data_IF_836948867554
#
_entry.id   IF_836948867554
#
_cell.length_a   1.000
_cell.length_b   1.000
_cell.length_c   1.000
_cell.angle_alpha   90.00
_cell.angle_beta   90.00
_cell.angle_gamma   90.00
#
_symmetry.space_group_name_H-M   'P 1'
#
loop_
_entity.id
_entity.type
_entity.pdbx_description
1 polymer ?
#
# COMPACT_ATOMS: atom_id res chain seq x y z
N UNK A 1 15.94 10.30 11.89
CA UNK A 1 14.70 9.24 11.64
C UNK A 1 14.62 8.08 12.43
N UNK A 2 13.89 7.36 13.05
CA UNK A 2 14.19 6.05 13.99
C UNK A 2 13.85 5.40 12.47
N UNK A 3 15.13 4.18 12.62
CA UNK A 3 14.87 3.27 11.54
C UNK A 3 13.67 2.41 11.32
N UNK A 4 13.03 1.62 10.71
CA UNK A 4 11.55 1.43 10.70
C UNK A 4 12.23 -0.15 10.06
N UNK A 5 11.37 -0.95 10.80
CA UNK A 5 12.03 -2.38 9.87
C UNK A 5 11.02 -2.63 8.93
N UNK A 6 11.74 -2.59 7.24
CA UNK A 6 11.60 -2.99 5.99
C UNK A 6 10.19 -4.27 5.97
N UNK A 7 10.78 -5.20 6.61
CA UNK A 7 10.08 -6.07 6.98
C UNK A 7 8.53 -5.81 7.11
N UNK A 8 8.28 -5.46 8.44
CA UNK A 8 7.38 -4.41 9.23
C UNK A 8 6.18 -4.13 8.20
N UNK A 9 6.80 -2.93 7.46
CA UNK A 9 6.08 -2.43 6.51
C UNK A 9 5.48 -2.83 5.49
N UNK A 10 6.22 -3.79 5.10
CA UNK A 10 5.97 -4.55 3.60
C UNK A 10 4.83 -5.83 4.34
N UNK A 11 4.92 -6.33 5.56
CA UNK A 11 3.73 -7.35 6.23
C UNK A 11 2.50 -6.38 6.23
N UNK A 12 2.57 -5.38 6.55
CA UNK A 12 1.22 -4.28 7.05
C UNK A 12 0.74 -4.12 5.25
N UNK A 13 1.42 -3.73 4.49
CA UNK A 13 0.83 -3.25 2.90
C UNK A 13 0.61 -4.35 2.47
N UNK A 14 1.42 -5.58 2.40
CA UNK A 14 0.46 -7.12 2.17
C UNK A 14 -1.02 -7.16 2.54
N UNK A 15 -1.04 -6.79 3.67
CA UNK A 15 -2.03 -7.49 4.56
C UNK A 15 -3.51 -6.29 4.06
N UNK A 16 -2.94 -4.83 4.02
CA UNK A 16 -3.80 -3.63 3.82
C UNK A 16 -2.64 -2.78 2.86
N UNK A 17 -3.10 -2.52 2.02
CA UNK A 17 -3.14 -1.74 0.78
C UNK A 17 -2.62 -0.46 1.26
N UNK A 18 -1.38 0.11 1.33
CA UNK A 18 -1.66 1.47 2.23
C UNK A 18 -0.63 1.92 3.30
N UNK A 19 -1.15 0.78 4.44
CA UNK A 19 -0.86 0.67 5.77
C UNK A 19 0.43 0.69 6.34
N UNK A 20 1.26 0.22 4.91
CA UNK A 20 2.88 0.11 5.49
C UNK A 20 3.36 1.46 5.18
N UNK A 21 3.18 1.94 4.28
CA UNK A 21 3.26 3.70 3.77
C UNK A 21 3.21 4.45 4.86
N UNK A 22 1.90 4.39 5.73
CA UNK A 22 1.08 4.85 6.76
C UNK A 22 2.54 4.80 7.80
N UNK A 23 3.01 3.73 8.28
CA UNK A 23 3.76 3.28 9.26
C UNK A 23 5.37 3.44 8.59
N UNK A 24 5.61 3.57 7.91
CA UNK A 24 6.75 4.24 7.52
C UNK A 24 6.78 5.75 7.89
N UNK A 25 5.82 6.59 8.03
CA UNK A 25 5.57 7.82 8.32
C UNK A 25 5.12 8.88 7.45
N UNK A 26 4.72 8.46 6.34
CA UNK A 26 3.53 9.23 5.14
C UNK A 26 2.08 8.96 5.54
N UNK A 27 1.73 8.91 6.48
CA UNK A 27 0.24 8.18 6.87
C UNK A 27 -0.97 9.26 5.54
N UNK A 28 -0.62 10.27 5.38
CA UNK A 28 -1.11 10.92 4.56
C UNK A 28 -1.03 10.47 3.08
N UNK A 29 0.30 9.65 2.54
CA UNK A 29 0.24 8.62 1.09
C UNK A 29 -0.82 7.66 1.74
N UNK A 30 -0.28 6.79 2.87
CA UNK A 30 -0.47 5.43 2.91
C UNK A 30 -2.41 5.50 3.06
N UNK A 31 -2.69 6.29 3.77
CA UNK A 31 -4.49 6.74 4.34
C UNK A 31 -5.00 6.78 2.22
N UNK A 32 -4.42 7.87 1.35
CA UNK A 32 -4.89 7.68 0.24
C UNK A 32 -4.82 6.04 -0.62
N UNK A 33 -3.82 5.61 -0.52
CA UNK A 33 -4.09 4.66 -0.96
C UNK A 33 -4.69 3.66 -0.42
N UNK A 34 -5.10 3.40 0.84
CA UNK A 34 -5.95 2.21 1.44
C UNK A 34 -7.14 2.78 0.91
N UNK A 35 -7.59 4.47 0.50
CA UNK A 35 -9.17 4.46 0.39
C UNK A 35 -9.03 3.93 -1.10
N UNK A 36 -8.19 4.21 -2.01
CA UNK A 36 -8.26 3.65 -3.45
C UNK A 36 -8.48 2.15 -3.43
N UNK A 37 -7.50 1.28 -2.41
CA UNK A 37 -7.63 -0.18 -2.19
C UNK A 37 -9.25 -0.40 -2.29
N UNK A 38 -9.98 0.40 -0.96
CA UNK A 38 -11.07 0.51 -0.60
C UNK A 38 -12.06 0.39 -2.02
N UNK A 39 -11.87 1.54 -2.44
CA UNK A 39 -12.78 2.16 -3.75
C UNK A 39 -12.62 1.07 -5.07
N UNK A 40 -11.72 0.82 -5.24
CA UNK A 40 -11.59 -0.49 -6.23
C UNK A 40 -12.15 -1.77 -5.66
N UNK A 41 -11.79 -2.32 -4.65
CA UNK A 41 -12.83 -3.63 -3.85
C UNK A 41 -14.36 -3.57 -3.57
N UNK A 42 -14.90 -2.47 -4.01
CA UNK A 42 -16.55 -2.03 -3.69
C UNK A 42 -16.97 -1.87 -5.09
N UNK A 43 -16.07 -1.29 -5.86
CA UNK A 43 -16.31 -1.13 -7.36
C UNK A 43 -16.12 -2.79 -7.95
N UNK A 44 -15.14 -3.55 -7.67
CA UNK A 44 -14.86 -4.90 -7.97
C UNK A 44 -16.42 -5.48 -7.55
N UNK A 45 -17.01 -5.46 -6.56
CA UNK A 45 -18.13 -6.26 -6.37
C UNK A 45 -19.24 -5.77 -6.94
N UNK A 46 -19.98 -4.46 -6.80
CA UNK A 46 -21.07 -4.38 -7.37
C UNK A 46 -20.90 -3.48 -8.36
N UNK A 47 -19.65 -3.02 -9.11
CA UNK A 47 -19.99 -2.67 -10.22
C UNK A 47 -19.69 -3.77 -11.49
N UNK A 48 -18.33 -4.04 -11.30
CA UNK A 48 -17.79 -5.20 -12.44
C UNK A 48 -16.60 -5.85 -12.14
N UNK A 49 -16.54 -6.49 -12.36
CA UNK A 49 -15.07 -7.88 -12.03
C UNK A 49 -13.84 -7.17 -12.78
N UNK A 50 -13.82 -6.28 -13.48
CA UNK A 50 -12.89 -5.61 -14.39
C UNK A 50 -11.70 -5.14 -12.86
N UNK A 51 -12.52 -4.34 -12.23
CA UNK A 51 -12.18 -3.86 -11.11
C UNK A 51 -10.85 -4.22 -10.22
N UNK A 52 -11.70 -5.90 -9.71
CA UNK A 52 -10.44 -6.75 -9.23
C UNK A 52 -9.26 -6.69 -9.77
N UNK A 53 -9.46 -6.64 -11.23
CA UNK A 53 -8.07 -6.81 -11.63
C UNK A 53 -6.97 -5.48 -11.48
N UNK A 54 -7.60 -4.54 -11.81
CA UNK A 54 -7.33 -3.39 -11.80
C UNK A 54 -6.73 -3.01 -10.29
N UNK A 55 -7.51 -3.48 -9.03
CA UNK A 55 -6.94 -3.57 -7.76
C UNK A 55 -6.28 -4.51 -7.59
N UNK A 56 -5.95 -5.83 -8.25
CA UNK A 56 -4.38 -6.24 -7.58
C UNK A 56 -3.05 -5.70 -8.45
N UNK A 57 -3.26 -4.99 -10.02
CA UNK A 57 -2.61 -4.55 -9.85
C UNK A 57 -1.68 -3.21 -9.33
N UNK A 58 -3.15 -2.64 -8.71
CA UNK A 58 -2.61 -1.23 -7.63
C UNK A 58 -1.89 -1.96 -6.81
N UNK A 59 -2.66 -3.06 -6.07
CA UNK A 59 -1.86 -3.45 -4.54
C UNK A 59 -0.41 -3.74 -4.82
N UNK A 60 0.24 -4.59 -6.07
CA UNK A 60 1.25 -4.98 -6.13
C UNK A 60 2.07 -3.21 -6.25
N UNK A 61 1.57 -2.42 -6.83
CA UNK A 61 2.25 -1.56 -7.28
C UNK A 61 2.53 -0.82 -5.88
N UNK A 62 1.48 -0.33 -4.79
CA UNK A 62 1.67 -0.02 -3.59
C UNK A 62 2.73 -0.70 -2.80
N UNK A 63 2.91 -1.87 -3.02
CA UNK A 63 3.98 -2.09 -2.14
C UNK A 63 4.95 -2.44 -2.62
N UNK A 64 5.65 -2.27 -3.76
CA UNK A 64 6.46 -2.07 -4.73
C UNK A 64 6.91 -0.32 -4.07
N UNK A 65 6.08 0.16 -4.04
CA UNK A 65 6.14 1.86 -3.41
C UNK A 65 6.20 1.60 -1.45
N UNK A 66 6.10 0.71 -1.06
CA UNK A 66 6.27 0.41 0.34
C UNK A 66 7.57 0.16 0.39
N UNK A 67 8.21 -0.72 -0.63
CA UNK A 67 9.60 -1.09 -0.23
C UNK A 67 10.81 -0.02 -0.58
N UNK A 68 10.72 0.59 -1.76
CA UNK A 68 11.18 1.85 -1.99
C UNK A 68 11.38 3.01 -1.14
N UNK A 69 10.51 3.29 -0.10
CA UNK A 69 10.10 4.38 0.84
C UNK A 69 11.09 3.56 1.82
N UNK A 70 10.35 2.25 2.48
CA UNK A 70 11.36 1.19 3.36
C UNK A 70 13.13 1.88 3.30
N UNK A 71 13.04 1.74 1.48
CA UNK A 71 15.32 2.16 1.59
C UNK A 71 15.12 3.58 1.84
N UNK A 72 14.43 4.03 0.98
CA UNK A 72 14.67 5.31 0.97
C UNK A 72 14.42 5.65 2.78
N UNK A 73 14.24 5.45 3.55
CA UNK A 73 14.05 5.59 4.91
C UNK A 73 15.39 5.15 5.78
N UNK A 74 15.64 4.09 5.72
CA UNK A 74 16.78 3.26 6.24
C UNK A 74 18.32 3.55 5.46
N UNK A 75 18.31 4.52 4.20
CA UNK A 75 19.55 4.64 3.78
C UNK A 75 20.14 3.44 3.04
N UNK A 76 19.59 2.18 2.10
CA UNK A 76 19.65 1.20 1.54
C UNK A 76 19.62 1.65 -0.12
#
# INVERSE_FOLDING_TARGET
MAEKSTAIAMIISFIFTGLGIAYLGDIKKGVGFFAIGIILSILGLYVSNIFNYIAILFWIVVLYLTYQEAQAINGE
#
